data_IF_994335670354
#
_entry.id   IF_994335670354
#
_cell.length_a   1.000
_cell.length_b   1.000
_cell.length_c   1.000
_cell.angle_alpha   90.00
_cell.angle_beta   90.00
_cell.angle_gamma   90.00
#
_symmetry.space_group_name_H-M   'P 1'
#
loop_
_entity.id
_entity.type
_entity.pdbx_description
1 polymer ?
#
# COMPACT_ATOMS: atom_id res chain seq x y z
N UNK A 1 36.44 -13.45 -17.52
CA UNK A 1 35.44 -13.99 -18.60
C UNK A 1 34.01 -13.37 -17.73
N UNK A 2 33.67 -13.13 -16.95
CA UNK A 2 32.57 -13.00 -16.16
C UNK A 2 32.18 -11.67 -15.71
N UNK A 3 33.35 -10.81 -15.54
CA UNK A 3 32.63 -9.29 -16.19
C UNK A 3 32.37 -9.00 -17.51
N UNK A 4 32.90 -9.47 -17.93
CA UNK A 4 32.14 -9.44 -19.95
C UNK A 4 30.70 -10.10 -19.95
N UNK A 5 30.70 -11.32 -19.38
CA UNK A 5 28.95 -11.81 -19.27
C UNK A 5 28.05 -11.21 -18.30
N UNK A 6 28.34 -10.21 -17.32
CA UNK A 6 27.81 -9.42 -16.25
C UNK A 6 27.30 -8.45 -16.95
N UNK A 7 28.25 -7.36 -18.25
CA UNK A 7 27.40 -6.48 -19.01
C UNK A 7 27.16 -6.70 -19.77
N UNK A 8 27.13 -8.04 -20.67
CA UNK A 8 26.07 -8.29 -21.67
C UNK A 8 24.70 -8.34 -20.88
N UNK A 9 24.65 -9.25 -19.95
CA UNK A 9 23.36 -9.69 -18.64
C UNK A 9 22.76 -7.95 -18.86
N UNK A 10 23.73 -7.56 -18.16
CA UNK A 10 22.81 -6.28 -18.02
C UNK A 10 22.00 -5.56 -18.82
N UNK A 11 22.88 -5.26 -19.94
CA UNK A 11 22.94 -4.90 -21.37
C UNK A 11 21.47 -5.72 -21.72
N UNK A 12 21.27 -6.58 -22.42
CA UNK A 12 20.14 -7.41 -22.37
C UNK A 12 18.77 -7.20 -21.47
N UNK A 13 19.09 -7.00 -20.50
CA UNK A 13 17.85 -7.09 -19.50
C UNK A 13 17.12 -5.51 -19.12
N UNK A 14 18.68 -4.47 -19.76
CA UNK A 14 18.04 -3.15 -20.00
C UNK A 14 17.11 -2.94 -21.16
N UNK A 15 17.78 -3.47 -22.54
CA UNK A 15 17.16 -3.60 -23.74
C UNK A 15 15.25 -4.21 -23.84
N UNK A 16 15.59 -5.46 -23.04
CA UNK A 16 14.20 -5.65 -22.77
C UNK A 16 13.26 -5.40 -22.00
N UNK A 17 13.71 -4.42 -20.51
CA UNK A 17 12.82 -3.95 -20.13
C UNK A 17 12.29 -2.17 -20.78
N UNK A 18 12.58 -1.79 -22.20
CA UNK A 18 12.83 -0.67 -22.97
C UNK A 18 12.06 -1.39 -23.98
N UNK A 19 11.76 -2.28 -24.35
CA UNK A 19 10.36 -2.63 -25.62
C UNK A 19 9.39 -3.43 -24.79
N UNK A 20 9.43 -3.24 -23.19
CA UNK A 20 8.19 -3.23 -22.75
C UNK A 20 7.61 -2.20 -22.39
N UNK A 21 7.88 -1.03 -22.53
CA UNK A 21 7.35 0.17 -22.92
C UNK A 21 6.81 0.64 -24.38
N UNK A 22 7.19 -0.17 -25.19
CA UNK A 22 7.06 0.60 -26.34
C UNK A 22 5.84 -0.06 -27.50
N UNK A 23 4.84 -1.29 -26.76
CA UNK A 23 3.84 -1.95 -27.24
C UNK A 23 2.26 -0.97 -27.48
N UNK A 24 2.17 -0.43 -28.30
CA UNK A 24 0.75 -0.28 -28.36
C UNK A 24 0.09 -1.73 -28.98
N UNK A 25 -0.90 -1.91 -27.97
CA UNK A 25 -1.00 -3.38 -27.85
C UNK A 25 -2.09 -3.40 -26.82
N UNK A 26 -3.84 -3.56 -27.94
CA UNK A 26 -4.95 -3.87 -27.10
C UNK A 26 -5.14 -5.22 -26.77
N UNK A 27 -5.08 -5.36 -25.95
CA UNK A 27 -6.13 -7.08 -25.50
C UNK A 27 -6.91 -6.46 -24.11
N UNK A 28 -7.81 -7.08 -24.36
CA UNK A 28 -9.23 -7.07 -23.26
C UNK A 28 -9.28 -6.91 -21.87
N UNK A 29 -9.57 -5.96 -21.26
CA UNK A 29 -9.88 -5.70 -20.34
C UNK A 29 -10.83 -6.86 -19.33
N UNK A 30 -10.05 -8.24 -19.09
CA UNK A 30 -10.59 -9.21 -18.09
C UNK A 30 -10.63 -8.55 -16.56
N UNK A 31 -10.99 -7.46 -16.77
CA UNK A 31 -11.38 -6.83 -15.07
C UNK A 31 -12.76 -7.70 -14.86
N UNK A 32 -11.71 -8.84 -13.99
CA UNK A 32 -12.65 -9.19 -13.21
C UNK A 32 -13.89 -8.01 -12.37
N UNK A 33 -14.77 -8.22 -12.60
CA UNK A 33 -16.14 -7.67 -12.16
C UNK A 33 -16.24 -7.24 -10.40
N UNK A 34 -15.39 -7.12 -10.04
CA UNK A 34 -15.55 -6.85 -8.44
C UNK A 34 -16.39 -5.92 -8.66
N UNK A 35 -17.78 -5.59 -8.56
CA UNK A 35 -18.55 -4.69 -8.25
C UNK A 35 -18.65 -3.88 -7.17
N UNK A 36 -18.20 -2.61 -7.36
CA UNK A 36 -18.78 -1.69 -6.89
C UNK A 36 -18.49 0.21 -7.13
N UNK A 37 -19.82 0.62 -7.93
CA UNK A 37 -19.66 1.58 -8.80
C UNK A 37 -19.44 2.55 -7.84
N UNK A 38 -18.03 3.82 -7.82
CA UNK A 38 -17.18 4.73 -7.96
C UNK A 38 -15.87 4.46 -7.89
N UNK A 39 -15.20 5.26 -8.87
CA UNK A 39 -13.91 5.28 -9.00
C UNK A 39 -13.26 5.72 -7.83
N UNK A 40 -12.94 4.77 -6.49
CA UNK A 40 -12.15 5.03 -5.39
C UNK A 40 -11.19 5.97 -5.27
N UNK A 41 -11.11 7.16 -5.33
CA UNK A 41 -9.73 7.92 -5.44
C UNK A 41 -8.82 7.28 -4.00
N UNK A 42 -7.54 6.36 -4.93
CA UNK A 42 -7.07 5.62 -3.92
C UNK A 42 -5.93 6.82 -3.33
N UNK A 43 -5.30 7.43 -4.30
CA UNK A 43 -4.74 8.82 -3.46
C UNK A 43 -5.55 9.55 -2.41
N UNK A 44 -6.93 9.86 -2.28
CA UNK A 44 -7.27 10.45 -1.42
C UNK A 44 -7.36 9.50 -0.13
N UNK A 45 -7.50 7.96 0.11
CA UNK A 45 -7.66 7.13 0.45
C UNK A 45 -6.08 7.10 1.41
N UNK A 46 -4.76 6.92 0.95
CA UNK A 46 -3.65 7.29 1.11
C UNK A 46 -3.31 8.79 1.83
N UNK A 47 -3.75 9.56 1.44
CA UNK A 47 -3.31 11.20 1.63
C UNK A 47 -3.46 11.30 2.90
N UNK A 48 -4.29 10.49 3.88
CA UNK A 48 -3.91 11.13 5.82
C UNK A 48 -2.70 10.34 5.85
N UNK A 49 -2.44 9.15 5.43
CA UNK A 49 -0.94 8.63 5.89
C UNK A 49 0.14 9.51 4.80
N UNK A 50 0.29 9.89 3.81
CA UNK A 50 0.99 10.47 3.46
C UNK A 50 1.76 11.90 4.27
N UNK A 51 -0.22 12.34 4.87
CA UNK A 51 0.20 14.15 5.46
C UNK A 51 1.20 13.51 6.41
N UNK A 52 1.01 12.58 7.29
CA UNK A 52 2.46 12.01 8.25
C UNK A 52 3.40 11.28 7.66
N UNK A 53 4.67 12.16 7.79
CA UNK A 53 6.11 11.98 7.05
C UNK A 53 6.48 10.52 7.97
N UNK A 54 6.91 9.71 6.84
CA UNK A 54 7.30 7.88 7.71
C UNK A 54 6.18 7.37 7.83
N UNK A 55 5.11 7.27 7.85
CA UNK A 55 3.87 7.12 8.30
C UNK A 55 3.89 5.86 7.80
N UNK A 56 3.59 5.36 5.87
CA UNK A 56 3.34 4.70 5.45
C UNK A 56 4.68 3.64 5.35
N UNK A 57 5.99 4.03 5.78
CA UNK A 57 6.95 2.63 5.80
C UNK A 57 6.92 2.84 7.19
N UNK A 58 6.27 3.06 8.35
CA UNK A 58 6.40 2.34 9.52
C UNK A 58 5.23 1.24 9.58
N UNK A 59 4.40 1.26 8.72
CA UNK A 59 3.22 0.65 8.31
C UNK A 59 3.76 -0.54 8.19
N UNK A 60 3.99 -0.54 6.84
CA UNK A 60 4.82 -1.81 5.93
C UNK A 60 5.89 -2.19 6.53
N UNK A 61 7.02 -1.27 7.01
CA UNK A 61 8.27 -2.15 8.31
C UNK A 61 7.75 -2.96 9.35
N UNK A 62 6.19 -2.46 9.82
CA UNK A 62 5.09 -3.18 10.77
C UNK A 62 4.78 -4.46 10.83
N UNK A 63 4.62 -4.07 9.44
CA UNK A 63 3.59 -5.39 8.38
C UNK A 63 4.87 -6.07 8.14
N UNK A 64 5.77 -6.21 7.74
CA UNK A 64 7.18 -6.77 7.56
C UNK A 64 8.08 -7.76 8.80
N UNK A 65 7.66 -6.61 9.64
CA UNK A 65 8.43 -7.32 10.53
C UNK A 65 7.63 -7.89 11.81
N UNK A 66 6.28 -7.80 11.50
CA UNK A 66 5.31 -7.91 12.56
C UNK A 66 5.26 -7.45 13.98
N UNK A 67 5.89 -6.24 14.05
CA UNK A 67 6.27 -5.75 14.94
C UNK A 67 5.12 -4.36 15.07
N UNK A 68 3.84 -4.10 15.41
CA UNK A 68 3.09 -3.17 15.40
C UNK A 68 3.70 -2.31 16.35
N UNK A 69 4.39 -2.16 17.49
CA UNK A 69 4.08 -1.50 18.54
C UNK A 69 5.47 -0.27 18.13
N UNK A 70 6.05 -0.55 16.85
CA UNK A 70 6.83 0.62 16.82
C UNK A 70 6.21 1.41 15.23
N UNK A 71 5.07 1.55 15.40
CA UNK A 71 4.09 2.48 15.13
C UNK A 71 4.50 3.95 15.70
N UNK A 72 4.36 4.93 15.19
CA UNK A 72 3.82 6.05 15.77
C UNK A 72 3.03 6.64 16.23
N UNK A 73 2.39 7.26 17.15
CA UNK A 73 0.87 7.99 17.48
C UNK A 73 0.69 8.71 16.70
N UNK A 74 1.01 9.26 16.06
CA UNK A 74 0.90 10.18 14.77
C UNK A 74 0.29 9.63 13.84
N UNK A 75 0.93 8.62 13.34
CA UNK A 75 0.88 7.31 12.26
C UNK A 75 -0.37 6.73 12.86
N UNK A 76 -0.53 5.83 13.86
CA UNK A 76 -1.74 5.31 14.05
C UNK A 76 -3.00 6.72 14.30
N UNK A 77 -3.05 8.02 14.60
CA UNK A 77 -4.47 8.60 14.15
C UNK A 77 -4.02 8.84 12.75
N UNK A 78 -3.52 9.05 11.87
CA UNK A 78 -3.89 9.30 10.64
C UNK A 78 -4.28 8.00 9.72
N UNK A 79 -4.05 6.81 10.70
CA UNK A 79 -4.45 5.46 10.00
C UNK A 79 -6.35 5.17 10.83
N UNK A 80 -6.57 5.82 11.85
CA UNK A 80 -7.52 5.49 12.19
C UNK A 80 -8.84 6.72 11.51
N UNK A 81 -8.10 7.89 10.72
CA UNK A 81 -8.41 8.60 10.15
C UNK A 81 -9.60 8.46 8.59
N UNK A 82 -8.71 7.05 7.95
CA UNK A 82 -9.19 6.49 6.45
C UNK A 82 -10.40 6.40 6.63
N UNK A 83 -11.47 6.05 5.58
CA UNK A 83 -12.38 5.65 5.54
C UNK A 83 -12.68 4.23 5.43
N UNK A 84 -13.48 3.81 5.90
CA UNK A 84 -13.85 2.12 5.73
C UNK A 84 -14.05 1.57 4.32
N UNK A 85 -14.22 2.07 3.32
CA UNK A 85 -15.01 2.17 2.18
C UNK A 85 -13.17 2.15 0.82
N UNK A 86 -12.27 2.65 1.73
CA UNK A 86 -10.39 2.69 1.59
C UNK A 86 -10.17 1.42 1.79
N UNK A 87 -10.48 0.30 2.66
CA UNK A 87 -9.84 -0.69 3.29
C UNK A 87 -9.94 -2.07 2.02
N UNK A 88 -10.63 -2.09 1.46
CA UNK A 88 -10.72 -3.15 0.70
C UNK A 88 -9.81 -3.02 -0.92
N UNK A 89 -9.54 -1.40 -0.84
CA UNK A 89 -8.91 -1.07 -2.46
C UNK A 89 -7.74 -0.95 -1.99
N UNK A 90 -6.78 -0.60 -0.71
CA UNK A 90 -5.49 -0.03 -0.12
C UNK A 90 -5.10 -2.18 0.00
N UNK A 91 -5.99 -2.91 0.62
CA UNK A 91 -5.03 -4.04 1.18
C UNK A 91 -5.79 -5.23 0.09
N UNK A 92 -5.90 -5.42 -0.83
CA UNK A 92 -6.74 -7.02 -1.73
C UNK A 92 -6.50 -7.88 -1.48
N UNK A 93 -5.04 -7.98 -0.88
CA UNK A 93 -4.25 -9.27 -0.87
C UNK A 93 -4.18 -9.81 0.58
N UNK A 94 -4.30 -8.89 1.62
CA UNK A 94 -3.99 -10.07 3.12
C UNK A 94 -5.26 -9.08 3.87
N UNK A 95 -6.20 -10.18 4.25
CA UNK A 95 -7.46 -9.48 5.29
C UNK A 95 -7.10 -9.55 6.68
N UNK A 96 -5.88 -9.85 7.09
CA UNK A 96 -5.33 -9.74 8.36
C UNK A 96 -4.72 -8.68 8.89
N UNK A 97 -4.39 -7.81 7.88
CA UNK A 97 -3.50 -6.64 8.24
C UNK A 97 -4.57 -5.25 8.74
N UNK A 98 -5.65 -5.27 8.28
CA UNK A 98 -6.59 -4.30 8.97
C UNK A 98 -6.76 -4.44 10.50
N UNK A 99 -7.07 -5.78 10.78
CA UNK A 99 -7.22 -5.83 12.26
C UNK A 99 -6.45 -5.67 13.20
N UNK A 100 -5.09 -6.61 13.08
CA UNK A 100 -3.57 -6.15 13.51
C UNK A 100 -3.38 -4.79 14.18
N UNK A 101 -3.17 -3.83 12.78
CA UNK A 101 -3.14 -2.47 13.33
C UNK A 101 -4.19 -2.00 13.73
N UNK A 102 -5.25 -2.07 13.46
CA UNK A 102 -6.25 -1.54 14.08
C UNK A 102 -6.58 -1.56 15.74
N UNK A 103 -6.10 -2.78 16.02
CA UNK A 103 -5.93 -3.46 17.33
C UNK A 103 -4.68 -2.66 18.49
N UNK A 104 -3.51 -3.00 17.62
CA UNK A 104 -2.47 -1.66 17.93
C UNK A 104 -2.27 -0.66 18.42
N UNK A 105 -3.02 0.40 17.30
CA UNK A 105 -3.24 1.60 17.06
C UNK A 105 -4.34 2.03 18.53
N UNK A 106 -5.38 1.48 18.63
CA UNK A 106 -6.28 1.51 19.70
C UNK A 106 -5.54 0.94 20.81
N UNK A 107 -4.51 0.38 21.23
CA UNK A 107 -3.72 0.58 22.59
C UNK A 107 -2.59 2.14 22.80
N UNK A 108 -2.44 2.52 21.47
CA UNK A 108 -1.67 3.90 21.46
C UNK A 108 -2.37 5.06 21.38
N UNK A 109 -3.30 5.03 21.35
CA UNK A 109 -4.36 5.85 21.00
C UNK A 109 -5.36 5.91 22.24
N UNK A 110 -5.11 5.92 23.29
CA UNK A 110 -6.28 5.70 24.70
C UNK A 110 -7.73 6.55 24.29
N UNK A 111 -7.24 7.78 23.40
CA UNK A 111 -8.70 8.90 23.19
C UNK A 111 -9.11 9.04 22.18
N UNK A 112 -9.58 8.37 21.14
CA UNK A 112 -10.06 8.86 19.90
C UNK A 112 -11.47 8.19 20.39
N UNK A 113 -12.25 9.52 19.95
CA UNK A 113 -13.61 9.52 20.42
C UNK A 113 -14.26 8.89 19.43
N UNK A 114 -15.12 7.60 19.58
CA UNK A 114 -15.89 7.07 18.60
C UNK A 114 -16.39 8.11 17.71
N UNK A 115 -16.16 8.31 16.86
CA UNK A 115 -16.56 8.71 15.61
C UNK A 115 -17.83 8.19 15.22
N UNK A 116 -18.78 7.83 15.90
CA UNK A 116 -20.45 7.88 15.77
C UNK A 116 -21.17 9.05 14.83
N UNK A 117 -21.24 8.63 13.54
CA UNK A 117 -22.84 8.86 12.90
C UNK A 117 -22.61 9.04 11.64
#
# INVERSE_FOLDING_TARGET
>A
MENKARAIATLVLVVVCAAALITPGVVAHEQSKSSMNSPIDLEKCWSSLFNVQGCVLELYKSIFSGKFGDVGVACCKAFSTIDANCWPHMFPLNPFFLPLLKDNCAHIVPNLPAAHK
#
